data_IF_542278534573
#
_entry.id   IF_542278534573
#
_cell.length_a   1.000
_cell.length_b   1.000
_cell.length_c   1.000
_cell.angle_alpha   90.00
_cell.angle_beta   90.00
_cell.angle_gamma   90.00
#
_symmetry.space_group_name_H-M   'P 1'
#
loop_
_entity.id
_entity.type
_entity.pdbx_description
1 polymer ?
#
# COMPACT_ATOMS: atom_id res chain seq x y z
N UNK A 1 8.11 -7.38 10.90
CA UNK A 1 7.43 -9.17 11.08
C UNK A 1 6.84 -8.87 9.77
N UNK A 2 7.05 -9.96 9.10
CA UNK A 2 7.09 -10.57 7.54
C UNK A 2 5.32 -10.66 7.59
N UNK A 3 4.98 -10.13 6.18
CA UNK A 3 3.51 -10.10 5.93
C UNK A 3 4.00 -10.51 4.53
N UNK A 4 2.30 -10.65 4.17
CA UNK A 4 2.14 -10.77 2.69
C UNK A 4 1.15 -9.76 1.73
N UNK A 5 1.31 -9.24 0.94
CA UNK A 5 0.24 -8.52 0.01
C UNK A 5 -0.71 -9.54 -0.90
N UNK A 6 -1.67 -9.05 0.08
CA UNK A 6 -3.34 -10.01 -0.53
C UNK A 6 -3.46 -9.29 -1.74
N UNK A 7 -3.58 -7.61 -1.85
CA UNK A 7 -4.30 -7.29 -2.80
C UNK A 7 -3.77 -5.35 -2.96
N UNK A 8 -3.50 -5.41 -4.23
CA UNK A 8 -2.91 -3.81 -4.60
C UNK A 8 -3.75 -2.78 -4.77
N UNK A 9 -4.82 -1.55 -4.60
CA UNK A 9 -5.87 -1.39 -4.98
C UNK A 9 -5.49 0.03 -5.93
N UNK A 10 -3.99 0.15 -6.09
CA UNK A 10 -3.86 1.39 -6.75
C UNK A 10 -2.46 1.26 -7.66
N UNK A 11 -2.40 2.10 -8.35
CA UNK A 11 -1.25 1.80 -9.32
C UNK A 11 -0.76 3.41 -9.47
N UNK A 12 0.15 3.60 -10.27
CA UNK A 12 1.20 4.61 -10.52
C UNK A 12 0.70 5.38 -11.38
N UNK A 13 0.61 6.96 -10.68
CA UNK A 13 -0.34 7.57 -11.22
C UNK A 13 -1.87 7.79 -10.61
N UNK A 14 -2.06 6.77 -10.03
CA UNK A 14 -3.79 6.77 -9.20
C UNK A 14 -3.70 8.06 -8.28
N UNK A 15 -4.79 9.16 -8.62
CA UNK A 15 -5.16 9.93 -7.68
C UNK A 15 -5.75 9.19 -6.29
N UNK A 16 -5.58 9.33 -5.04
CA UNK A 16 -6.40 9.21 -3.60
C UNK A 16 -6.34 10.38 -2.85
N UNK A 17 -7.60 9.94 -2.06
CA UNK A 17 -8.13 10.64 -1.05
C UNK A 17 -7.46 10.09 0.19
N UNK A 18 -7.41 11.14 1.21
CA UNK A 18 -7.33 10.80 2.52
C UNK A 18 -8.12 9.53 3.18
N UNK A 19 -7.54 8.36 3.77
CA UNK A 19 -7.86 6.95 3.97
C UNK A 19 -8.50 6.34 3.77
N UNK A 20 -8.19 6.71 2.10
CA UNK A 20 -8.27 5.67 1.02
C UNK A 20 -7.54 4.97 0.91
N UNK A 21 -7.99 2.99 1.03
CA UNK A 21 -7.11 1.84 1.04
C UNK A 21 -6.20 2.39 -0.36
N UNK A 22 -5.12 1.46 -0.11
CA UNK A 22 -4.01 1.40 -0.75
C UNK A 22 -3.47 0.24 -1.18
N UNK A 23 -3.22 -0.72 -0.22
CA UNK A 23 -2.73 -2.47 -0.19
C UNK A 23 -2.99 -2.78 0.90
N UNK A 24 -3.66 -3.97 0.58
CA UNK A 24 -3.90 -5.03 1.64
C UNK A 24 -2.78 -5.72 1.93
N UNK A 25 -2.75 -5.80 3.63
CA UNK A 25 -1.84 -6.74 3.82
C UNK A 25 -1.86 -7.76 4.65
N UNK A 26 -1.58 -9.37 4.69
CA UNK A 26 -1.86 -9.85 5.80
C UNK A 26 -0.68 -10.20 6.77
N UNK A 27 -0.84 -10.23 7.92
CA UNK A 27 0.07 -10.38 9.18
C UNK A 27 0.00 -11.10 10.09
N UNK A 28 -0.06 -12.22 10.87
CA UNK A 28 0.23 -13.17 11.59
C UNK A 28 -1.66 -13.08 11.49
N UNK A 29 -1.95 -14.10 11.00
CA UNK A 29 -3.72 -13.86 10.45
C UNK A 29 -4.47 -12.66 10.75
N UNK A 30 -4.22 -11.77 10.70
CA UNK A 30 -4.91 -10.21 10.29
C UNK A 30 -4.43 -9.86 9.15
N UNK A 31 -5.95 -9.16 8.87
CA UNK A 31 -5.93 -8.03 7.48
C UNK A 31 -5.23 -6.94 8.21
N UNK A 32 -5.09 -6.38 7.36
CA UNK A 32 -4.22 -4.66 7.77
C UNK A 32 -4.25 -4.31 6.30
N UNK A 33 -5.02 -2.95 6.36
CA UNK A 33 -5.19 -1.87 4.93
C UNK A 33 -4.20 -0.36 5.44
N UNK A 34 -3.65 -0.78 4.65
CA UNK A 34 -2.49 0.48 4.41
C UNK A 34 -3.00 1.36 3.62
N UNK A 35 -3.47 2.66 4.11
CA UNK A 35 -4.02 3.88 3.65
C UNK A 35 -3.59 5.08 3.54
N UNK A 36 -3.93 5.65 2.67
CA UNK A 36 -3.21 7.06 1.99
C UNK A 36 -3.51 8.14 3.90
N UNK A 37 -2.18 8.67 4.14
CA UNK A 37 -2.27 9.39 5.32
C UNK A 37 -2.78 10.97 4.70
N UNK A 38 -3.08 11.27 3.33
CA UNK A 38 -3.57 12.53 3.03
C UNK A 38 -3.69 12.24 1.68
N UNK A 39 -4.29 13.55 0.91
CA UNK A 39 -4.72 13.50 -0.48
C UNK A 39 -3.33 13.76 -1.40
N UNK A 40 -3.23 12.79 -2.58
CA UNK A 40 -2.00 12.66 -2.72
C UNK A 40 -2.30 12.16 -4.70
N UNK A 41 -0.78 11.77 -5.01
CA UNK A 41 -1.30 11.00 -5.98
C UNK A 41 -0.24 9.76 -5.82
N UNK A 42 -0.20 8.80 -6.41
CA UNK A 42 0.35 7.47 -6.38
C UNK A 42 1.67 7.64 -7.32
N UNK A 43 3.11 7.92 -6.74
CA UNK A 43 4.25 7.87 -7.46
C UNK A 43 4.44 6.90 -8.10
N UNK A 44 4.89 5.71 -6.95
CA UNK A 44 4.86 4.74 -7.25
C UNK A 44 4.56 3.19 -6.79
N UNK A 45 4.77 2.02 -7.21
CA UNK A 45 4.05 0.86 -6.69
C UNK A 45 5.25 0.07 -6.24
N UNK A 46 5.30 -0.05 -5.12
CA UNK A 46 6.82 -1.25 -4.63
C UNK A 46 6.82 -2.87 -4.65
N UNK A 47 5.49 -2.88 -4.62
CA UNK A 47 5.09 -4.10 -4.08
C UNK A 47 3.69 -5.10 -5.29
N UNK A 48 3.88 -6.01 -5.10
CA UNK A 48 2.81 -6.85 -6.11
C UNK A 48 1.98 -7.37 -5.32
N UNK A 49 0.61 -8.17 -5.62
CA UNK A 49 -0.14 -9.48 -4.76
C UNK A 49 0.53 -10.11 -4.70
N UNK A 50 0.66 -10.75 -3.97
CA UNK A 50 1.13 -12.15 -3.51
C UNK A 50 2.46 -11.91 -2.86
N UNK A 51 3.27 -11.00 -2.44
CA UNK A 51 4.56 -10.46 -2.82
C UNK A 51 4.63 -10.35 -1.21
N UNK A 52 5.32 -11.05 -0.45
CA UNK A 52 5.88 -11.25 0.65
C UNK A 52 7.00 -9.52 1.30
N UNK A 53 6.71 -9.13 2.41
CA UNK A 53 7.03 -8.17 2.63
C UNK A 53 7.27 -7.58 4.39
N UNK A 54 8.30 -6.94 4.88
CA UNK A 54 9.29 -6.65 5.86
C UNK A 54 8.85 -5.41 6.48
N UNK A 55 8.59 -5.66 7.94
CA UNK A 55 8.74 -4.57 8.05
C UNK A 55 9.63 -3.24 7.78
N UNK A 56 9.09 -1.87 7.54
CA UNK A 56 10.17 -1.25 6.92
C UNK A 56 9.78 -1.19 5.61
N UNK A 57 9.36 -2.07 4.84
CA UNK A 57 9.39 -2.25 3.55
C UNK A 57 8.35 -1.43 2.73
N UNK A 58 9.33 -0.11 1.54
CA UNK A 58 8.12 0.63 1.17
C UNK A 58 7.33 0.28 0.31
N UNK A 59 6.16 0.23 0.44
CA UNK A 59 5.05 -0.45 -0.14
C UNK A 59 4.61 0.69 -1.54
N UNK A 60 4.13 1.76 -1.27
CA UNK A 60 3.87 2.71 -2.57
C UNK A 60 4.28 4.03 -1.78
N UNK A 61 4.86 5.10 -2.90
CA UNK A 61 5.39 5.95 -2.98
C UNK A 61 4.13 7.15 -3.53
N UNK A 62 4.05 8.25 -2.25
CA UNK A 62 3.39 9.18 -2.82
C UNK A 62 3.45 10.50 -2.87
N UNK A 63 3.22 11.03 -4.24
CA UNK A 63 3.53 12.56 -4.36
C UNK A 63 2.48 13.43 -3.77
N UNK A 64 2.74 14.69 -2.93
CA UNK A 64 1.88 15.65 -2.67
C UNK A 64 1.49 16.27 -3.93
N UNK A 65 0.13 16.65 -3.97
CA UNK A 65 0.08 17.60 -5.42
C UNK A 65 0.17 18.66 -5.04
#
# INVERSE_FOLDING_TARGET
MPGKVIDVRVDAGTRVASHQPLVVLEAMKMEQIVSAPYDATVGSVEVTAGEQVTTGTVLVTLETA
#
